data_IF_673133117537
#
_entry.id   IF_673133117537
#
_cell.length_a   1.000
_cell.length_b   1.000
_cell.length_c   1.000
_cell.angle_alpha   90.00
_cell.angle_beta   90.00
_cell.angle_gamma   90.00
#
_symmetry.space_group_name_H-M   'P 1'
#
loop_
_entity.id
_entity.type
_entity.pdbx_description
1 polymer ?
#
# COMPACT_ATOMS: atom_id res chain seq x y z
N UNK A 1 -28.67 -3.17 16.92
CA UNK A 1 -28.14 -4.39 15.75
C UNK A 1 -27.30 -4.53 14.76
N UNK A 2 -26.45 -4.72 14.87
CA UNK A 2 -26.30 -5.49 13.63
C UNK A 2 -26.40 -6.54 12.80
N UNK A 3 -27.29 -6.40 11.49
CA UNK A 3 -27.61 -7.53 11.15
C UNK A 3 -26.53 -9.21 11.11
N UNK A 4 -27.42 -10.29 11.05
CA UNK A 4 -26.73 -11.65 11.07
C UNK A 4 -25.66 -12.01 9.84
N UNK A 5 -25.58 -10.61 8.82
CA UNK A 5 -24.83 -10.78 7.52
C UNK A 5 -24.08 -9.39 7.78
N UNK A 6 -23.77 -8.80 8.82
CA UNK A 6 -23.09 -7.87 9.18
C UNK A 6 -21.62 -8.43 9.03
N UNK A 7 -21.23 -8.32 8.71
CA UNK A 7 -19.41 -9.01 8.96
C UNK A 7 -18.65 -7.87 9.73
N UNK A 8 -18.61 -8.13 10.82
CA UNK A 8 -17.96 -7.06 12.13
C UNK A 8 -16.67 -6.56 10.91
N UNK A 9 -16.14 -5.26 11.35
CA UNK A 9 -15.32 -4.89 10.27
C UNK A 9 -14.97 -5.35 9.19
N UNK A 10 -15.37 -5.25 8.20
CA UNK A 10 -14.68 -5.79 6.59
C UNK A 10 -12.97 -4.74 6.51
N UNK A 11 -13.28 -3.47 7.45
CA UNK A 11 -12.06 -2.55 7.40
C UNK A 11 -11.32 -3.30 8.69
N UNK A 12 -11.52 -3.47 10.09
CA UNK A 12 -10.49 -4.15 10.57
C UNK A 12 -10.20 -5.34 10.70
N UNK A 13 -11.06 -6.04 9.88
CA UNK A 13 -10.95 -7.58 9.93
C UNK A 13 -9.85 -7.89 8.84
N UNK A 14 -10.24 -6.87 7.62
CA UNK A 14 -9.15 -7.06 6.25
C UNK A 14 -7.91 -6.24 6.69
N UNK A 15 -7.87 -5.45 7.66
CA UNK A 15 -6.67 -5.01 7.89
C UNK A 15 -5.95 -5.58 9.01
N UNK A 16 -6.54 -6.53 9.84
CA UNK A 16 -5.58 -7.29 10.98
C UNK A 16 -5.56 -9.29 10.62
N UNK A 17 -6.56 -8.97 9.38
CA UNK A 17 -6.27 -11.00 8.34
C UNK A 17 -4.88 -10.32 7.79
N UNK A 18 -4.58 -9.12 7.17
CA UNK A 18 -3.60 -8.81 6.57
C UNK A 18 -2.28 -8.12 7.54
N UNK A 19 -0.83 -8.02 6.85
CA UNK A 19 -0.02 -6.71 7.47
C UNK A 19 -0.41 -5.62 6.52
N UNK A 20 -0.47 -4.30 7.13
CA UNK A 20 -0.50 -3.09 6.63
C UNK A 20 0.13 -2.14 6.75
N UNK A 21 0.46 -1.71 5.37
CA UNK A 21 1.62 -0.43 5.56
C UNK A 21 0.75 0.96 5.56
N UNK A 22 0.74 1.45 6.82
CA UNK A 22 0.49 3.27 6.75
C UNK A 22 2.01 4.19 6.55
N UNK A 23 1.30 5.31 5.78
CA UNK A 23 2.52 6.35 5.62
C UNK A 23 1.80 7.35 6.26
N UNK A 24 2.55 7.87 7.24
CA UNK A 24 2.09 9.17 7.92
C UNK A 24 3.01 10.31 7.41
N UNK A 25 2.09 11.35 7.17
CA UNK A 25 2.83 12.46 6.06
C UNK A 25 2.29 13.55 7.41
N UNK A 26 3.38 14.27 7.43
CA UNK A 26 3.80 15.54 8.06
C UNK A 26 4.44 17.18 7.41
N UNK A 27 3.67 18.03 8.19
CA UNK A 27 3.79 19.17 7.18
C UNK A 27 2.72 19.91 6.19
N UNK A 28 1.65 19.03 5.93
CA UNK A 28 0.78 18.85 4.80
C UNK A 28 -0.09 20.05 5.33
N UNK A 29 -0.14 21.07 4.24
CA UNK A 29 -1.01 22.41 4.62
C UNK A 29 -2.39 22.14 4.99
N UNK A 30 -2.95 22.85 5.87
CA UNK A 30 -4.60 22.42 6.17
C UNK A 30 -5.64 22.61 4.54
N UNK A 31 -4.84 23.67 3.87
CA UNK A 31 -5.75 24.02 2.63
C UNK A 31 -5.81 22.69 1.96
N UNK A 32 -4.67 21.38 1.70
CA UNK A 32 -4.57 20.80 1.01
C UNK A 32 -5.44 20.06 1.35
N UNK A 33 -5.45 19.43 2.46
CA UNK A 33 -6.59 18.97 3.97
C UNK A 33 -8.06 18.83 3.09
N UNK A 34 -8.32 20.45 3.40
CA UNK A 34 -9.80 21.00 3.07
C UNK A 34 -9.94 20.51 1.72
N UNK A 35 -8.58 21.15 0.54
CA UNK A 35 -9.14 20.26 -1.22
C UNK A 35 -9.29 19.16 -0.94
N UNK A 36 -8.58 18.47 0.08
CA UNK A 36 -8.37 16.62 -0.27
C UNK A 36 -10.24 16.43 -0.25
N UNK A 37 -10.91 16.93 1.02
CA UNK A 37 -11.88 16.38 1.84
C UNK A 37 -12.90 16.65 1.02
N UNK A 38 -13.17 18.68 0.86
CA UNK A 38 -13.82 18.99 -0.64
C UNK A 38 -13.96 18.01 -1.89
N UNK A 39 -12.80 16.99 -2.11
CA UNK A 39 -13.04 16.38 -3.35
C UNK A 39 -13.54 15.60 -2.74
N UNK A 40 -13.37 14.41 -1.90
CA UNK A 40 -13.52 13.02 -1.35
C UNK A 40 -15.36 13.18 -1.55
N UNK A 41 -15.66 14.56 -0.57
CA UNK A 41 -17.18 14.71 -0.45
C UNK A 41 -17.58 15.07 -2.13
N UNK A 42 -17.25 15.75 -2.86
CA UNK A 42 -17.51 15.45 -4.37
C UNK A 42 -17.76 14.17 -5.15
N UNK A 43 -16.83 13.44 -4.85
CA UNK A 43 -16.96 11.82 -5.87
C UNK A 43 -18.14 11.55 -4.70
N UNK A 44 -18.22 11.46 -3.83
CA UNK A 44 -19.35 10.64 -2.97
C UNK A 44 -20.78 11.34 -3.54
N UNK A 45 -20.85 12.52 -3.35
CA UNK A 45 -21.86 13.28 -3.90
C UNK A 45 -22.27 13.01 -5.71
N UNK A 46 -21.20 13.38 -6.22
CA UNK A 46 -21.54 12.34 -7.43
C UNK A 46 -21.92 10.86 -7.77
N UNK A 47 -21.58 10.18 -6.75
CA UNK A 47 -21.94 9.06 -6.92
C UNK A 47 -23.30 9.01 -6.80
N UNK A 48 -23.89 9.47 -5.57
CA UNK A 48 -25.46 9.76 -4.90
C UNK A 48 -25.98 9.95 -6.39
N UNK A 49 -25.50 10.84 -7.14
CA UNK A 49 -26.55 11.80 -7.83
C UNK A 49 -26.53 10.71 -9.01
N UNK A 50 -25.36 9.80 -9.39
CA UNK A 50 -24.69 9.19 -10.54
C UNK A 50 -24.74 9.90 -11.77
N UNK A 51 -23.86 10.83 -11.36
CA UNK A 51 -23.00 11.54 -12.13
C UNK A 51 -22.54 10.62 -13.21
N UNK A 52 -22.20 11.04 -14.34
CA UNK A 52 -21.45 10.58 -15.57
C UNK A 52 -20.28 11.65 -16.26
N UNK A 53 -19.19 11.02 -16.77
CA UNK A 53 -18.09 11.42 -17.30
C UNK A 53 -17.80 12.70 -16.91
N UNK A 54 -16.74 12.69 -15.67
CA UNK A 54 -16.48 13.66 -14.44
C UNK A 54 -15.10 14.27 -15.29
N UNK A 55 -14.75 15.12 -14.88
CA UNK A 55 -12.93 15.24 -15.48
C UNK A 55 -11.66 13.95 -14.88
N UNK A 56 -12.29 12.97 -13.86
CA UNK A 56 -11.44 12.31 -13.13
C UNK A 56 -12.04 10.80 -13.70
N UNK A 57 -13.15 10.66 -14.32
CA UNK A 57 -14.21 9.59 -14.35
C UNK A 57 -14.84 9.25 -15.85
N UNK A 58 -14.37 8.40 -16.31
CA UNK A 58 -15.09 7.97 -17.68
C UNK A 58 -16.29 7.38 -17.33
N UNK A 59 -17.66 7.80 -17.56
CA UNK A 59 -18.71 6.96 -17.43
C UNK A 59 -19.32 7.29 -16.21
N UNK A 60 -20.47 6.59 -15.76
CA UNK A 60 -20.89 6.72 -14.54
C UNK A 60 -20.32 6.46 -13.25
N UNK A 61 -20.08 6.96 -12.23
CA UNK A 61 -19.77 7.40 -10.79
C UNK A 61 -19.77 6.06 -10.06
N UNK A 62 -19.52 4.74 -10.25
CA UNK A 62 -19.59 3.57 -9.37
C UNK A 62 -18.01 3.18 -8.84
N UNK A 63 -18.25 3.11 -7.30
CA UNK A 63 -17.06 2.25 -6.65
C UNK A 63 -17.29 0.89 -7.19
N UNK A 64 -16.11 0.60 -7.59
CA UNK A 64 -16.13 -0.68 -8.21
C UNK A 64 -14.51 -1.47 -8.33
N UNK A 65 -14.07 -2.25 -8.93
CA UNK A 65 -12.86 -2.52 -8.79
C UNK A 65 -11.39 -2.26 -10.02
N UNK A 66 -12.18 -2.23 -10.98
CA UNK A 66 -11.89 -2.01 -12.29
C UNK A 66 -11.54 -0.30 -12.64
N UNK A 67 -12.58 0.11 -12.82
CA UNK A 67 -12.90 1.62 -12.89
C UNK A 67 -12.47 2.86 -12.32
N UNK A 68 -13.19 2.43 -10.83
CA UNK A 68 -12.80 3.66 -9.93
C UNK A 68 -12.32 2.85 -8.70
N UNK A 69 -11.59 2.25 -8.69
CA UNK A 69 -11.13 1.43 -7.18
C UNK A 69 -10.24 2.37 -6.60
N UNK A 70 -9.81 2.06 -5.22
CA UNK A 70 -9.11 2.66 -4.10
C UNK A 70 -8.21 3.34 -4.68
N UNK A 71 -7.26 3.25 -5.44
CA UNK A 71 -5.67 3.83 -5.89
C UNK A 71 -5.85 4.63 -6.70
N UNK A 72 -7.37 4.64 -8.02
CA UNK A 72 -7.55 5.53 -8.94
C UNK A 72 -8.41 6.87 -7.90
N UNK A 73 -9.58 6.49 -7.07
CA UNK A 73 -9.79 7.39 -6.19
C UNK A 73 -9.05 8.57 -5.86
N UNK A 74 -8.07 7.90 -4.66
CA UNK A 74 -7.05 8.43 -4.20
C UNK A 74 -5.75 9.27 -5.05
N UNK A 75 -6.23 8.96 -5.89
CA UNK A 75 -4.98 9.36 -7.31
C UNK A 75 -5.41 10.81 -7.77
N UNK A 76 -6.86 10.43 -8.16
CA UNK A 76 -8.22 11.44 -8.52
C UNK A 76 -7.85 12.72 -7.64
N UNK A 77 -8.07 12.10 -6.26
CA UNK A 77 -7.74 13.26 -5.39
C UNK A 77 -6.94 14.33 -4.87
N UNK A 78 -6.02 13.57 -5.06
CA UNK A 78 -4.34 14.49 -4.86
C UNK A 78 -4.60 15.20 -6.58
N UNK A 79 -4.31 14.71 -7.56
CA UNK A 79 -4.53 15.06 -9.16
C UNK A 79 -5.43 16.35 -9.11
N UNK A 80 -6.64 16.22 -9.03
CA UNK A 80 -7.91 16.74 -9.17
C UNK A 80 -8.04 17.72 -7.98
N UNK A 81 -8.23 17.39 -6.54
CA UNK A 81 -8.10 17.88 -5.86
C UNK A 81 -7.25 19.24 -4.95
N UNK A 82 -6.07 18.10 -4.82
CA UNK A 82 -4.34 18.95 -4.42
C UNK A 82 -3.77 19.42 -5.02
N UNK A 83 -3.81 19.47 -6.55
CA UNK A 83 -3.19 19.88 -7.16
C UNK A 83 -2.03 19.47 -7.67
N UNK A 84 -1.85 17.82 -7.46
CA UNK A 84 -0.53 17.29 -7.69
C UNK A 84 -1.16 17.13 -9.64
N UNK A 85 -0.60 18.15 -10.29
CA UNK A 85 -1.14 18.25 -11.71
C UNK A 85 0.21 16.80 -12.77
N UNK A 86 1.16 16.66 -11.91
CA UNK A 86 2.06 15.67 -12.84
C UNK A 86 1.82 14.39 -11.94
N UNK A 87 0.62 14.42 -11.41
CA UNK A 87 0.75 12.54 -10.63
C UNK A 87 -0.78 12.03 -12.31
N UNK A 88 -0.05 11.03 -12.60
CA UNK A 88 -0.95 10.09 -13.28
C UNK A 88 -1.24 9.03 -12.53
N UNK A 89 -2.59 9.91 -13.15
CA UNK A 89 -4.04 8.30 -13.05
C UNK A 89 -4.76 8.30 -13.85
N UNK A 90 -4.28 7.05 -14.07
CA UNK A 90 -4.71 6.26 -15.72
C UNK A 90 -6.45 6.19 -15.90
N UNK A 91 -6.86 6.41 -16.95
CA UNK A 91 -8.64 6.19 -17.31
C UNK A 91 -8.54 5.20 -18.09
N UNK A 92 -9.51 4.20 -18.05
CA UNK A 92 -9.66 3.35 -18.61
C UNK A 92 -10.66 3.67 -20.37
N UNK A 93 -9.14 4.26 -20.79
CA UNK A 93 -9.61 4.74 -22.45
C UNK A 93 -10.30 3.26 -23.01
N UNK A 94 -11.43 4.05 -24.13
CA UNK A 94 -11.92 2.88 -24.74
C UNK A 94 -12.60 2.69 -26.28
N UNK A 95 -11.23 2.67 -27.60
CA UNK A 95 -10.38 1.93 -27.52
C UNK A 95 -10.78 0.24 -28.06
N UNK A 96 -12.05 0.39 -28.71
CA UNK A 96 -11.92 -1.01 -29.99
C UNK A 96 -11.07 -1.67 -30.19
N UNK A 97 -11.18 -3.04 -29.26
CA UNK A 97 -10.36 -4.10 -30.14
C UNK A 97 -9.22 -4.90 -29.67
N UNK A 98 -8.52 -3.98 -28.40
CA UNK A 98 -7.35 -5.21 -28.14
C UNK A 98 -7.22 -4.97 -26.29
N UNK A 99 -8.07 -4.51 -25.80
CA UNK A 99 -8.17 -4.03 -24.41
C UNK A 99 -8.68 -4.86 -23.24
N UNK A 100 -8.12 -5.96 -23.01
CA UNK A 100 -8.56 -6.62 -21.91
C UNK A 100 -7.36 -6.59 -21.01
N UNK A 101 -5.99 -6.68 -21.28
CA UNK A 101 -4.86 -7.03 -20.64
C UNK A 101 -4.13 -5.48 -19.55
N UNK A 102 -4.71 -4.32 -20.72
CA UNK A 102 -4.16 -3.06 -20.12
C UNK A 102 -4.76 -2.09 -19.06
N UNK A 103 -6.44 -2.80 -18.95
CA UNK A 103 -7.06 -2.25 -17.97
C UNK A 103 -7.03 -2.89 -16.68
N UNK A 104 -6.43 -4.23 -16.83
CA UNK A 104 -6.21 -4.82 -15.51
C UNK A 104 -4.74 -4.53 -14.70
N UNK A 105 -4.30 -3.70 -15.17
CA UNK A 105 -2.94 -3.16 -14.63
C UNK A 105 -3.07 -1.13 -14.34
N UNK A 106 -4.30 -1.44 -14.59
CA UNK A 106 -4.18 0.71 -14.49
C UNK A 106 -4.15 1.22 -13.13
N UNK A 107 -3.93 1.73 -11.96
CA UNK A 107 -4.06 2.13 -11.15
C UNK A 107 -3.70 0.65 -10.16
N UNK A 108 -2.86 0.59 -10.23
CA UNK A 108 -2.56 -0.58 -8.49
C UNK A 108 -2.32 0.34 -7.64
N UNK A 109 -2.28 -0.02 -6.41
CA UNK A 109 -2.48 0.36 -5.10
C UNK A 109 -1.13 1.08 -4.82
N UNK A 110 0.14 -0.17 -4.95
CA UNK A 110 0.98 0.15 -4.59
C UNK A 110 1.86 0.83 -5.44
N UNK A 111 2.25 0.90 -6.82
CA UNK A 111 1.98 2.30 -7.65
C UNK A 111 2.01 3.37 -7.55
N UNK A 112 0.64 3.86 -7.22
CA UNK A 112 0.03 4.62 -6.90
C UNK A 112 0.24 5.46 -5.22
N UNK A 113 0.90 4.67 -4.68
CA UNK A 113 1.35 5.50 -3.28
C UNK A 113 2.80 5.65 -3.30
N UNK A 114 3.61 4.57 -4.15
CA UNK A 114 5.18 5.20 -4.82
C UNK A 114 5.24 6.54 -5.18
N UNK A 115 4.37 6.75 -6.26
CA UNK A 115 4.22 8.20 -6.57
C UNK A 115 3.49 8.90 -5.78
N UNK A 116 2.51 8.91 -5.03
CA UNK A 116 2.33 9.71 -3.94
C UNK A 116 3.54 10.19 -2.65
N UNK A 117 4.10 8.67 -2.43
CA UNK A 117 5.42 9.41 -1.84
C UNK A 117 6.55 10.41 -2.27
N UNK A 118 6.97 10.07 -3.58
CA UNK A 118 7.39 11.08 -4.14
C UNK A 118 7.25 12.23 -4.37
N UNK A 119 5.83 12.45 -5.01
CA UNK A 119 4.94 13.83 -4.71
C UNK A 119 5.53 14.55 -3.35
N UNK A 120 5.13 13.94 -2.28
CA UNK A 120 5.04 14.41 -1.22
C UNK A 120 6.38 14.70 -0.17
N UNK A 121 7.70 13.90 -0.84
CA UNK A 121 9.42 14.37 -0.97
C UNK A 121 9.18 15.72 -1.93
N UNK A 122 9.09 15.55 -3.06
CA UNK A 122 9.39 16.86 -3.56
C UNK A 122 8.41 18.43 -3.05
N UNK A 123 7.42 18.22 -2.33
CA UNK A 123 6.85 19.50 -1.50
C UNK A 123 7.91 19.53 0.01
N UNK A 124 8.56 18.82 0.11
CA UNK A 124 9.42 18.72 1.65
C UNK A 124 8.35 18.31 2.78
N UNK A 125 7.77 17.57 2.85
CA UNK A 125 6.64 16.87 3.88
C UNK A 125 7.46 15.71 3.98
N UNK A 126 7.66 15.75 5.73
CA UNK A 126 7.89 14.89 6.75
C UNK A 126 7.40 13.57 6.32
N UNK A 127 7.67 12.48 5.78
CA UNK A 127 7.48 10.79 5.71
C UNK A 127 7.65 9.81 7.12
N UNK A 128 6.84 9.25 7.27
CA UNK A 128 7.28 8.16 8.70
C UNK A 128 6.37 6.88 7.93
N UNK A 129 6.82 5.35 7.90
CA UNK A 129 5.99 4.55 7.82
C UNK A 129 5.90 3.57 8.89
N UNK A 130 4.71 3.58 9.07
CA UNK A 130 4.29 2.54 9.97
C UNK A 130 3.59 1.21 9.52
N UNK A 131 4.09 -0.25 10.29
CA UNK A 131 4.12 -1.18 10.03
C UNK A 131 3.00 -1.54 11.18
N UNK A 132 1.52 -2.02 10.63
CA UNK A 132 0.71 -2.66 11.15
C UNK A 132 0.48 -3.97 11.03
N UNK A 133 0.79 -5.27 12.32
CA UNK A 133 1.05 -6.14 12.17
C UNK A 133 0.09 -6.66 12.26
N UNK A 134 0.01 -8.13 11.78
CA UNK A 134 -1.36 -8.86 11.90
C UNK A 134 -1.21 -9.40 12.99
N UNK A 135 -2.31 -9.67 13.41
CA UNK A 135 -2.56 -10.45 14.64
C UNK A 135 -2.89 -11.63 14.87
N UNK A 136 -1.66 -12.11 15.77
CA UNK A 136 -1.27 -13.57 15.43
C UNK A 136 -1.50 -14.46 16.30
N UNK A 137 -2.35 -13.91 17.29
CA UNK A 137 -3.38 -14.78 18.45
C UNK A 137 -4.61 -14.81 17.54
N UNK A 138 -4.89 -14.35 16.73
CA UNK A 138 -6.25 -14.70 16.03
C UNK A 138 -6.86 -15.92 15.21
N UNK A 139 -7.65 -16.69 15.79
CA UNK A 139 -8.02 -17.95 15.58
C UNK A 139 -9.31 -18.05 14.81
N UNK A 140 -9.95 -16.39 14.45
CA UNK A 140 -11.06 -16.77 13.65
C UNK A 140 -10.58 -17.28 11.84
N UNK A 141 -11.42 -17.54 11.57
CA UNK A 141 -11.46 -17.98 10.02
C UNK A 141 -12.58 -17.25 9.41
N UNK A 142 -12.47 -17.17 7.86
CA UNK A 142 -13.41 -16.15 7.43
C UNK A 142 -14.62 -17.62 7.09
N UNK A 143 -15.49 -17.06 7.55
CA UNK A 143 -17.04 -17.99 6.66
C UNK A 143 -17.16 -18.04 4.96
N UNK A 144 -17.08 -16.84 4.55
CA UNK A 144 -17.05 -16.58 3.04
C UNK A 144 -15.59 -16.78 2.38
N UNK A 145 -14.65 -17.29 2.76
CA UNK A 145 -13.36 -17.58 1.94
C UNK A 145 -13.69 -18.80 1.52
N UNK A 146 -13.28 -19.47 0.20
CA UNK A 146 -13.26 -21.17 0.22
C UNK A 146 -12.73 -21.90 0.44
N UNK A 147 -11.11 -21.60 1.01
CA UNK A 147 -9.85 -22.11 2.07
C UNK A 147 -10.19 -21.82 3.00
N UNK A 148 -10.35 -22.25 4.05
CA UNK A 148 -10.76 -22.33 5.73
C UNK A 148 -9.32 -22.06 6.41
N UNK A 149 -8.74 -20.59 6.41
CA UNK A 149 -7.68 -21.05 6.71
C UNK A 149 -7.47 -19.66 8.20
N UNK A 150 -7.19 -20.22 9.54
CA UNK A 150 -7.10 -19.06 10.21
C UNK A 150 -6.18 -18.02 10.12
N UNK A 151 -6.80 -16.74 10.49
CA UNK A 151 -6.13 -15.59 10.51
C UNK A 151 -4.52 -15.41 10.45
N UNK A 152 -4.02 -16.11 11.78
CA UNK A 152 -2.80 -16.44 12.40
C UNK A 152 -1.86 -16.71 11.07
N UNK A 153 -2.49 -17.93 10.46
CA UNK A 153 -1.80 -19.11 9.38
C UNK A 153 -1.73 -18.23 8.04
N UNK A 154 -2.53 -16.87 7.62
CA UNK A 154 -2.14 -16.51 6.61
C UNK A 154 -0.80 -15.78 6.21
N UNK A 155 -0.54 -15.90 5.24
CA UNK A 155 0.73 -14.80 4.99
C UNK A 155 0.67 -13.68 4.74
N UNK A 156 1.92 -13.04 5.39
CA UNK A 156 2.03 -11.46 5.13
C UNK A 156 2.05 -11.24 3.76
N UNK A 157 0.64 -10.18 3.16
CA UNK A 157 0.49 -9.89 2.17
C UNK A 157 0.61 -8.48 1.84
N UNK A 158 2.16 -8.64 1.35
CA UNK A 158 2.46 -7.29 0.64
C UNK A 158 1.83 -6.54 -0.72
N UNK A 159 1.19 -5.60 -0.91
CA UNK A 159 0.33 -5.50 -1.99
C UNK A 159 1.38 -5.62 -3.14
N UNK A 160 1.43 -6.57 -4.23
CA UNK A 160 2.80 -6.30 -5.76
C UNK A 160 2.49 -4.85 -6.33
N UNK A 161 3.33 -4.29 -6.96
CA UNK A 161 3.06 -3.12 -8.01
C UNK A 161 3.17 -3.68 -9.34
N UNK A 162 2.28 -5.17 -9.50
CA UNK A 162 2.59 -5.51 -11.11
C UNK A 162 0.48 -6.00 -10.75
N UNK A 163 0.05 -5.81 -9.30
CA UNK A 163 -1.43 -6.43 -9.96
C UNK A 163 -1.99 -5.74 -8.72
N UNK A 164 -3.61 -5.49 -9.25
CA UNK A 164 -4.03 -5.10 -7.97
C UNK A 164 -4.51 -6.50 -7.16
N UNK A 165 -4.27 -7.33 -7.01
CA UNK A 165 -4.76 -8.92 -6.92
C UNK A 165 -3.10 -9.19 -5.75
N UNK A 166 -3.76 -9.74 -4.50
CA UNK A 166 -2.86 -10.55 -3.85
C UNK A 166 -2.49 -11.70 -4.12
N UNK A 167 -1.55 -11.83 -4.86
CA UNK A 167 -1.67 -13.43 -5.60
C UNK A 167 -1.40 -14.49 -4.48
N UNK A 168 -1.92 -15.38 -4.45
CA UNK A 168 -1.95 -16.37 -3.12
C UNK A 168 -0.65 -17.12 -3.27
N UNK A 169 0.22 -17.23 -4.69
CA UNK A 169 1.82 -17.93 -4.33
C UNK A 169 2.42 -17.37 -4.90
N UNK A 170 2.88 -15.98 -4.49
CA UNK A 170 3.55 -14.78 -4.62
C UNK A 170 4.29 -14.47 -3.33
N UNK A 171 4.71 -15.78 -2.33
CA UNK A 171 5.45 -15.59 -1.01
C UNK A 171 6.35 -14.90 -1.32
N UNK A 172 7.27 -14.31 -2.14
CA UNK A 172 8.47 -13.81 -2.35
C UNK A 172 8.55 -13.05 -3.59
N UNK A 173 8.37 -11.85 -3.66
CA UNK A 173 8.51 -10.80 -4.91
C UNK A 173 9.66 -11.03 -5.74
N UNK A 174 10.16 -11.01 -6.71
CA UNK A 174 11.83 -11.15 -7.41
C UNK A 174 12.01 -9.95 -7.93
N UNK A 175 10.62 -9.30 -8.76
CA UNK A 175 10.47 -8.28 -9.68
C UNK A 175 11.20 -6.89 -8.57
N UNK A 176 12.41 -6.33 -9.38
CA UNK A 176 12.68 -4.91 -9.01
C UNK A 176 11.73 -3.97 -8.59
N UNK A 177 10.56 -4.08 -9.03
CA UNK A 177 9.82 -2.45 -8.39
C UNK A 177 8.99 -2.70 -6.97
N UNK A 178 8.81 -4.09 -7.10
CA UNK A 178 7.97 -4.90 -5.43
C UNK A 178 9.48 -4.98 -4.70
N UNK A 179 10.87 -5.43 -4.97
CA UNK A 179 11.35 -5.01 -4.15
C UNK A 179 12.07 -3.49 -3.67
N UNK A 180 12.06 -2.86 -4.72
CA UNK A 180 12.22 -1.39 -4.43
C UNK A 180 11.63 -0.79 -3.26
N UNK A 181 9.70 -1.09 -3.41
CA UNK A 181 8.75 -0.71 -2.81
C UNK A 181 8.98 -1.51 -1.78
N UNK A 182 9.58 -2.65 -1.15
CA UNK A 182 9.57 -2.79 0.22
C UNK A 182 10.92 -2.71 0.93
N UNK A 183 11.73 -2.53 0.29
CA UNK A 183 12.67 -1.75 0.75
C UNK A 183 13.36 -0.36 1.21
N UNK A 184 12.43 0.47 0.52
CA UNK A 184 11.88 1.76 0.57
C UNK A 184 11.38 2.02 1.69
N UNK A 185 9.89 1.12 2.08
CA UNK A 185 8.68 1.30 2.90
C UNK A 185 9.36 0.53 3.94
N UNK A 186 10.56 0.28 4.09
CA UNK A 186 10.85 -0.82 5.54
C UNK A 186 12.18 0.37 5.68
N UNK A 187 13.29 0.99 5.07
CA UNK A 187 13.65 2.05 5.02
C UNK A 187 13.61 3.20 5.73
N UNK A 188 12.09 3.39 5.28
CA UNK A 188 11.19 4.71 6.03
C UNK A 188 10.92 4.39 7.23
N UNK A 189 10.40 3.00 7.78
CA UNK A 189 9.90 2.24 8.90
C UNK A 189 10.46 3.08 10.01
N UNK A 190 9.36 3.52 10.72
CA UNK A 190 9.52 3.73 12.26
C UNK A 190 8.69 3.28 13.73
N UNK A 191 7.36 2.93 13.23
CA UNK A 191 6.97 1.95 14.09
C UNK A 191 6.25 1.02 13.62
N UNK A 192 6.07 0.05 14.76
CA UNK A 192 5.29 -1.10 14.46
C UNK A 192 3.74 -1.17 15.38
N UNK A 193 2.50 -0.97 14.77
CA UNK A 193 1.42 -1.35 15.41
C UNK A 193 0.93 -2.77 15.89
N UNK A 194 0.48 -3.55 17.07
CA UNK A 194 0.15 -5.30 16.87
C UNK A 194 -0.91 -4.95 17.83
N UNK A 195 -1.35 -6.05 17.72
CA UNK A 195 -2.46 -6.61 18.94
C UNK A 195 -1.91 -6.92 19.93
N UNK A 196 -1.84 -6.91 21.45
CA UNK A 196 -1.26 -7.71 21.78
C UNK A 196 -2.35 -8.66 22.62
N UNK A 197 -1.44 -10.27 22.83
CA UNK A 197 -2.43 -11.26 22.89
C UNK A 197 -3.08 -11.38 24.19
N UNK A 198 -2.56 -10.99 25.15
CA UNK A 198 -2.94 -11.13 26.62
C UNK A 198 -4.23 -9.85 26.43
N UNK A 199 -3.82 -8.76 26.57
CA UNK A 199 -4.47 -7.54 27.23
C UNK A 199 -5.79 -7.14 25.82
N UNK A 200 -5.61 -7.68 24.47
CA UNK A 200 -6.64 -7.68 23.45
C UNK A 200 -6.16 -5.91 22.69
N UNK A 201 -5.45 -5.09 23.55
CA UNK A 201 -5.31 -3.86 23.20
C UNK A 201 -3.94 -3.48 22.21
N UNK A 202 -4.42 -2.16 21.45
CA UNK A 202 -3.14 -1.83 20.35
C UNK A 202 -2.07 -1.66 21.14
N UNK A 203 -0.42 -2.13 20.33
CA UNK A 203 0.33 -1.90 21.35
C UNK A 203 1.27 -0.69 19.84
N UNK A 204 1.84 0.34 20.16
CA UNK A 204 2.91 0.79 18.73
C UNK A 204 4.30 0.25 19.88
N UNK A 205 4.91 -0.32 19.27
CA UNK A 205 6.42 -0.34 19.17
C UNK A 205 7.39 0.74 18.42
N UNK A 206 8.35 1.04 18.44
CA UNK A 206 9.49 1.65 17.82
C UNK A 206 10.42 0.92 17.21
N UNK A 207 9.89 0.40 16.32
CA UNK A 207 10.27 -0.29 15.03
C UNK A 207 12.28 -0.25 15.37
N UNK A 208 12.47 1.31 14.67
CA UNK A 208 13.88 1.97 14.16
C UNK A 208 13.71 3.12 13.83
N UNK A 209 14.80 3.60 13.35
CA UNK A 209 14.81 5.19 13.27
C UNK A 209 14.83 4.79 11.86
N UNK A 210 13.78 6.01 11.10
CA UNK A 210 13.37 6.32 10.11
C UNK A 210 14.61 6.96 9.08
N UNK A 211 15.14 5.94 7.93
CA UNK A 211 16.05 7.06 6.97
C UNK A 211 15.36 7.77 6.61
N UNK A 212 16.04 9.18 6.14
CA UNK A 212 15.09 10.42 5.07
C UNK A 212 14.89 9.88 3.80
N UNK A 213 13.93 10.57 3.03
CA UNK A 213 13.34 10.15 1.72
C UNK A 213 14.68 9.60 0.86
N UNK A 214 15.10 10.66 0.60
CA UNK A 214 16.45 10.49 -0.76
C UNK A 214 17.28 9.59 -0.41
N UNK A 215 18.09 9.34 0.88
CA UNK A 215 18.83 8.28 1.31
C UNK A 215 18.17 6.69 1.25
N UNK A 216 16.78 7.02 1.68
CA UNK A 216 15.89 5.71 2.00
C UNK A 216 16.04 5.09 0.29
N UNK A 217 15.44 6.07 -1.08
CA UNK A 217 15.46 5.43 -1.81
C UNK A 217 16.34 5.22 -2.63
N UNK A 218 17.57 6.04 -2.60
CA UNK A 218 19.19 5.27 -3.27
C UNK A 218 19.42 4.22 -2.51
N UNK A 219 19.49 3.73 -1.20
CA UNK A 219 19.68 2.47 -0.77
C UNK A 219 18.42 1.58 -1.27
N UNK A 220 17.24 1.79 -1.04
CA UNK A 220 16.34 0.91 -1.86
C UNK A 220 16.69 0.37 -3.36
N UNK A 221 17.46 1.44 -4.33
CA UNK A 221 16.93 1.14 -5.50
C UNK A 221 18.67 0.54 -5.85
N UNK A 222 19.68 0.36 -4.85
CA UNK A 222 21.02 -0.39 -4.71
C UNK A 222 20.57 -1.85 -4.78
N UNK A 223 19.75 -1.87 -3.65
CA UNK A 223 19.26 -2.91 -3.06
C UNK A 223 18.76 -3.85 -3.90
N UNK A 224 17.54 -3.38 -4.23
CA UNK A 224 16.59 -3.98 -5.20
C UNK A 224 17.01 -4.23 -6.78
N UNK A 225 18.42 -3.98 -7.21
CA UNK A 225 19.10 -3.97 -8.32
C UNK A 225 19.63 -5.35 -8.15
N UNK A 226 20.79 -5.53 -7.02
CA UNK A 226 21.61 -6.49 -6.74
C UNK A 226 21.17 -7.64 -6.62
N UNK A 227 19.77 -7.45 -5.91
CA UNK A 227 18.77 -8.55 -5.51
C UNK A 227 18.39 -9.22 -6.59
N UNK A 228 17.48 -8.15 -7.51
CA UNK A 228 16.97 -8.68 -8.57
C UNK A 228 17.84 -9.58 -9.58
N UNK A 229 19.02 -8.50 -9.65
CA UNK A 229 20.47 -9.34 -10.19
C UNK A 229 20.10 -11.11 -10.10
N UNK A 230 20.70 -10.86 -8.53
CA UNK A 230 21.06 -12.77 -8.14
C UNK A 230 19.89 -13.48 -8.47
N UNK A 231 18.41 -12.94 -8.33
CA UNK A 231 17.65 -13.93 -8.63
C UNK A 231 17.55 -14.00 -10.05
N UNK A 232 17.73 -13.85 -11.00
CA UNK A 232 17.94 -13.77 -12.47
C UNK A 232 19.22 -15.42 -12.67
N UNK A 233 20.05 -14.79 -11.61
CA UNK A 233 21.17 -15.95 -11.96
C UNK A 233 21.03 -17.38 -11.32
N UNK A 234 19.28 -17.83 -10.13
CA UNK A 234 19.39 -18.43 -9.62
C UNK A 234 20.29 -19.26 -9.05
N UNK A 235 21.53 -18.18 -8.08
CA UNK A 235 22.57 -18.52 -7.18
C UNK A 235 21.88 -18.64 -5.59
N UNK A 236 22.57 -19.66 -4.99
CA UNK A 236 22.39 -19.36 -3.48
C UNK A 236 22.83 -17.43 -2.97
N UNK A 237 22.31 -16.93 -2.52
CA UNK A 237 22.80 -15.38 -2.01
C UNK A 237 21.88 -14.83 -0.94
N UNK A 238 22.81 -14.02 -0.32
CA UNK A 238 22.60 -13.58 0.99
C UNK A 238 21.52 -12.00 0.63
N UNK A 239 20.21 -11.60 0.76
CA UNK A 239 19.28 -10.60 0.36
C UNK A 239 20.44 -8.93 0.73
N UNK A 240 20.72 -8.36 0.08
CA UNK A 240 21.36 -6.84 0.65
C UNK A 240 20.11 -6.27 1.32
N UNK A 241 19.05 -5.84 0.38
CA UNK A 241 17.57 -5.54 1.22
C UNK A 241 16.83 -5.65 2.22
N UNK A 242 16.15 -5.06 3.23
CA UNK A 242 15.64 -6.16 4.71
C UNK A 242 13.80 -5.40 3.91
N UNK A 243 13.43 -6.29 3.84
CA UNK A 243 11.90 -6.38 3.62
C UNK A 243 10.92 -5.69 4.92
N UNK A 244 9.84 -5.35 4.89
CA UNK A 244 8.95 -4.81 5.73
C UNK A 244 8.54 -5.92 6.25
N UNK A 245 9.21 -5.96 8.07
CA UNK A 245 8.27 -7.02 8.49
C UNK A 245 9.54 -7.81 9.18
N UNK A 246 10.46 -8.38 8.42
CA UNK A 246 11.99 -9.04 9.10
C UNK A 246 11.85 -8.33 10.35
N UNK A 247 12.86 -8.89 11.23
CA UNK A 247 13.21 -8.67 12.56
C UNK A 247 14.43 -7.78 11.74
N UNK A 248 14.48 -6.95 12.89
CA UNK A 248 15.87 -6.11 12.67
C UNK A 248 16.72 -6.93 13.56
N UNK A 249 17.60 -7.05 12.32
CA UNK A 249 19.25 -8.39 12.72
C UNK A 249 19.78 -7.30 13.70
N UNK A 250 19.59 -7.51 14.62
CA UNK A 250 20.83 -6.30 15.82
C UNK A 250 22.21 -6.45 15.42
N UNK A 251 22.46 -7.30 14.77
CA UNK A 251 24.05 -7.73 14.88
C UNK A 251 24.28 -7.17 13.02
N UNK A 252 23.43 -5.93 12.59
CA UNK A 252 23.80 -5.47 11.94
C UNK A 252 24.50 -4.13 12.19
N UNK A 253 24.54 -3.67 13.16
CA UNK A 253 24.75 -2.47 14.16
C UNK A 253 26.55 -3.06 14.66
N UNK A 254 26.92 -3.77 14.54
CA UNK A 254 28.63 -3.93 15.24
C UNK A 254 29.16 -3.83 13.63
N UNK A 255 29.82 -3.09 13.17
CA UNK A 255 30.92 -2.33 12.86
C UNK A 255 31.17 -1.46 12.09
N UNK A 256 31.77 -0.33 12.45
CA UNK A 256 32.57 0.41 11.75
C UNK A 256 33.73 0.82 12.92
N UNK A 257 34.74 0.79 13.16
CA UNK A 257 35.71 1.15 13.73
C UNK A 257 36.00 2.53 13.67
#
# INVERSE_FOLDING_TARGET
>A
SLGDTASFGLDFGEIYKRSIIGVRVYGVPAAEKEALAAFFQRINDDYHNRVRSTEYHDGEIRYDYIRLNCAKTIGAAFKYGAGYQDLEVTSAKLLSGRRLVAAANANIPTEMAMKLLKGWNARGYGLDVVWYKKYDGSTYVDPHEEEKVAFKNLPNRFPSVLSSDFRKEQDHYEDIDNLFAMYLLYNLGKYSVRVNDETKLLEIGASKNPIAYPEATELATQSAQADSKNFSQRRPFRRQGTEIGEPTDRSKNRAVP
#
